data_IF_034314731237
#
_entry.id   IF_034314731237
#
_cell.length_a   1.000
_cell.length_b   1.000
_cell.length_c   1.000
_cell.angle_alpha   90.00
_cell.angle_beta   90.00
_cell.angle_gamma   90.00
#
_symmetry.space_group_name_H-M   'P 1'
#
loop_
_entity.id
_entity.type
_entity.pdbx_description
1 polymer ?
#
# COMPACT_ATOMS: atom_id res chain seq x y z
N UNK A 1 5.63 -29.96 -16.63
CA UNK A 1 5.38 -28.63 -16.14
C UNK A 1 4.71 -27.29 -16.92
N UNK A 2 4.04 -27.01 -15.80
CA UNK A 2 2.65 -25.90 -16.22
C UNK A 2 3.41 -24.35 -17.02
N UNK A 3 4.35 -24.74 -17.81
CA UNK A 3 4.46 -23.38 -18.84
C UNK A 3 3.46 -22.75 -19.21
N UNK A 4 1.96 -22.60 -18.85
CA UNK A 4 0.87 -22.40 -19.25
C UNK A 4 2.06 -20.54 -20.20
N UNK A 5 1.14 -20.08 -21.48
CA UNK A 5 0.66 -19.38 -22.33
C UNK A 5 0.65 -17.70 -21.62
N UNK A 6 1.87 -17.53 -21.89
CA UNK A 6 1.64 -15.77 -22.22
C UNK A 6 1.15 -14.80 -21.00
N UNK A 7 1.20 -15.12 -20.06
CA UNK A 7 0.65 -14.57 -17.96
C UNK A 7 -0.03 -13.36 -18.84
N UNK A 8 -1.48 -13.34 -19.52
CA UNK A 8 -2.35 -12.56 -20.36
C UNK A 8 -3.05 -11.90 -18.96
N UNK A 9 -3.49 -11.88 -17.60
CA UNK A 9 -3.69 -11.53 -16.52
C UNK A 9 -2.65 -10.63 -16.16
N UNK A 10 -1.55 -10.54 -16.24
CA UNK A 10 -0.76 -9.69 -15.42
C UNK A 10 0.01 -8.46 -16.24
N UNK A 11 -0.17 -7.38 -16.26
CA UNK A 11 0.06 -6.12 -17.09
C UNK A 11 1.96 -6.09 -17.24
N UNK A 12 2.26 -7.22 -16.33
CA UNK A 12 3.81 -7.25 -16.53
C UNK A 12 4.59 -8.34 -17.47
N UNK A 13 3.02 -9.48 -17.82
CA UNK A 13 3.60 -10.72 -18.07
C UNK A 13 4.49 -11.85 -17.81
N UNK A 14 4.69 -11.50 -16.75
CA UNK A 14 5.68 -11.82 -15.98
C UNK A 14 5.03 -13.39 -14.93
N UNK A 15 4.08 -12.99 -14.39
CA UNK A 15 3.57 -14.60 -13.41
C UNK A 15 2.12 -14.74 -14.16
N UNK A 16 2.03 -15.96 -14.01
CA UNK A 16 0.62 -16.54 -14.03
C UNK A 16 -0.34 -16.18 -13.15
N UNK A 17 -1.56 -16.28 -13.24
CA UNK A 17 -2.69 -15.95 -12.41
C UNK A 17 -2.31 -16.47 -10.71
N UNK A 18 -1.91 -18.02 -10.41
CA UNK A 18 -1.67 -18.64 -9.74
C UNK A 18 -0.13 -17.98 -8.89
N UNK A 19 0.43 -17.37 -9.40
CA UNK A 19 1.80 -16.69 -9.15
C UNK A 19 1.28 -15.41 -8.74
N UNK A 20 0.84 -14.65 -9.41
CA UNK A 20 0.19 -13.47 -8.76
C UNK A 20 -0.70 -13.63 -7.60
N UNK A 21 -1.69 -13.94 -7.20
CA UNK A 21 -1.88 -15.06 -6.06
C UNK A 21 -1.28 -14.87 -4.87
N UNK A 22 -0.28 -15.98 -5.04
CA UNK A 22 1.01 -15.92 -4.10
C UNK A 22 2.09 -14.54 -4.11
N UNK A 23 2.30 -13.99 -4.81
CA UNK A 23 2.58 -12.88 -4.56
C UNK A 23 1.60 -11.74 -3.87
N UNK A 24 0.44 -11.51 -4.35
CA UNK A 24 -0.42 -10.79 -3.30
C UNK A 24 -0.72 -11.23 -1.60
N UNK A 25 -0.65 -12.48 -1.90
CA UNK A 25 -0.76 -12.93 -0.40
C UNK A 25 0.44 -12.86 0.67
N UNK A 26 1.78 -12.68 0.09
CA UNK A 26 3.15 -12.08 0.17
C UNK A 26 2.84 -10.81 0.59
N UNK A 27 2.78 -10.11 -0.14
CA UNK A 27 2.66 -8.63 0.17
C UNK A 27 1.84 -8.50 1.77
N UNK A 28 0.86 -9.27 1.39
CA UNK A 28 -0.03 -8.84 2.33
C UNK A 28 0.09 -9.43 4.43
N UNK A 29 0.91 -10.81 3.79
CA UNK A 29 1.59 -11.25 5.07
C UNK A 29 2.63 -10.49 5.74
N UNK A 30 3.16 -9.60 4.45
CA UNK A 30 4.70 -8.92 5.27
C UNK A 30 4.50 -7.38 5.51
N UNK A 31 3.53 -7.16 4.64
CA UNK A 31 3.00 -5.26 4.87
C UNK A 31 1.52 -5.35 5.47
N UNK A 32 0.88 -5.97 5.49
CA UNK A 32 -0.27 -6.12 5.85
C UNK A 32 -1.69 -5.68 4.65
N UNK A 33 -0.90 -5.61 3.88
CA UNK A 33 -1.55 -5.13 2.52
C UNK A 33 -1.09 -5.19 1.24
N UNK A 34 -2.31 -5.11 0.14
CA UNK A 34 -2.08 -5.51 -0.85
C UNK A 34 -2.55 -4.30 -2.08
N UNK A 35 -1.62 -3.55 -2.84
CA UNK A 35 -2.20 -3.01 -3.66
C UNK A 35 -2.25 -3.43 -4.82
N UNK A 36 -3.12 -2.84 -5.93
CA UNK A 36 -3.33 -3.37 -7.19
C UNK A 36 -3.91 -2.70 -8.15
N UNK A 37 -3.22 -2.22 -9.70
CA UNK A 37 -4.64 -1.88 -10.72
C UNK A 37 -4.76 -3.02 -11.36
N UNK A 38 -6.23 -2.28 -11.64
CA UNK A 38 -6.59 -3.05 -13.26
C UNK A 38 -6.88 -2.16 -14.40
N UNK A 39 -5.90 -2.40 -15.14
CA UNK A 39 -5.19 -1.47 -16.54
C UNK A 39 -5.64 -2.00 -17.48
N UNK A 40 -6.25 -1.18 -18.80
CA UNK A 40 -7.01 -1.87 -19.92
C UNK A 40 -6.10 -1.49 -21.10
N UNK A 41 -5.49 -3.10 -21.40
CA UNK A 41 -4.21 -2.85 -22.40
C UNK A 41 -5.02 -3.73 -23.65
N UNK A 42 -5.95 -3.01 -24.38
CA UNK A 42 -6.14 -3.54 -25.38
C UNK A 42 -5.47 -4.12 -27.14
N UNK A 43 -4.54 -3.35 -26.88
CA UNK A 43 -3.45 -3.84 -28.25
C UNK A 43 -2.79 -5.05 -27.62
N UNK A 44 -3.27 -5.91 -26.94
CA UNK A 44 -2.18 -7.09 -26.78
C UNK A 44 -2.36 -8.20 -27.32
N UNK A 45 -2.90 -8.90 -28.14
CA UNK A 45 -3.52 -9.48 -28.97
C UNK A 45 -4.54 -11.04 -28.10
N UNK A 46 -5.00 -10.15 -26.61
CA UNK A 46 -6.08 -11.15 -26.04
C UNK A 46 -7.19 -11.34 -25.84
N UNK A 47 -7.52 -12.50 -25.45
CA UNK A 47 -9.27 -12.29 -25.82
C UNK A 47 -10.30 -11.19 -24.45
N UNK A 48 -9.40 -10.71 -23.62
CA UNK A 48 -9.78 -9.77 -22.72
C UNK A 48 -8.46 -8.41 -23.01
N UNK A 49 -9.00 -7.09 -22.71
CA UNK A 49 -8.25 -6.18 -22.38
C UNK A 49 -7.88 -5.85 -21.20
N UNK A 50 -8.40 -6.18 -19.90
CA UNK A 50 -8.51 -5.97 -18.78
C UNK A 50 -6.78 -6.74 -17.90
N UNK A 51 -5.73 -6.15 -17.45
CA UNK A 51 -4.81 -6.58 -16.93
C UNK A 51 -4.59 -6.09 -15.46
N UNK A 52 -4.21 -7.16 -14.39
CA UNK A 52 -3.76 -6.57 -12.99
C UNK A 52 -2.51 -6.62 -13.47
N UNK A 53 -1.82 -5.07 -12.35
CA UNK A 53 -0.56 -4.98 -12.14
C UNK A 53 -0.48 -4.83 -10.75
N UNK A 54 0.27 -5.82 -10.01
CA UNK A 54 0.40 -5.39 -8.40
C UNK A 54 1.40 -4.79 -7.96
N UNK A 55 1.50 -3.78 -7.39
CA UNK A 55 1.82 -2.76 -6.96
C UNK A 55 2.02 -2.97 -5.65
N UNK A 56 4.08 -1.99 -5.33
CA UNK A 56 4.52 -2.32 -3.60
C UNK A 56 3.40 -1.03 -3.01
N UNK A 57 3.06 -2.09 -1.98
CA UNK A 57 2.52 -0.69 -1.24
C UNK A 57 3.33 0.07 -0.76
N UNK A 58 4.46 0.38 -0.28
CA UNK A 58 5.58 1.35 0.03
C UNK A 58 5.78 2.48 -1.38
N UNK A 59 5.09 2.41 -2.21
CA UNK A 59 4.78 3.20 -3.10
C UNK A 59 3.66 3.98 -2.82
N UNK A 60 2.59 3.63 -2.34
CA UNK A 60 1.79 4.66 -1.86
C UNK A 60 2.13 5.65 -0.77
N UNK A 61 2.37 6.83 -1.39
CA UNK A 61 2.85 8.04 -0.29
C UNK A 61 2.03 9.40 -1.30
N UNK A 62 1.75 10.42 0.04
CA UNK A 62 1.61 11.63 -0.72
C UNK A 62 2.46 12.66 -1.28
N UNK A 63 1.92 12.90 -2.45
CA UNK A 63 2.98 13.79 -3.10
C UNK A 63 3.89 14.62 -2.19
N UNK A 64 5.15 14.69 -3.09
CA UNK A 64 6.26 15.38 -2.37
C UNK A 64 6.14 15.12 -0.62
N UNK A 65 6.11 13.77 -0.33
CA UNK A 65 5.99 13.15 1.04
C UNK A 65 5.27 14.80 2.10
N UNK A 66 4.23 15.01 1.28
CA UNK A 66 3.62 15.96 2.32
C UNK A 66 2.87 15.45 3.07
N UNK A 67 2.56 15.81 4.30
CA UNK A 67 1.99 15.57 5.82
C UNK A 67 0.79 15.33 5.40
N UNK A 68 0.18 14.48 6.39
CA UNK A 68 -1.64 13.96 5.97
C UNK A 68 -2.00 14.99 6.69
N UNK A 69 -3.70 14.81 5.89
CA UNK A 69 -4.34 15.72 5.70
C UNK A 69 -5.52 15.05 6.24
N UNK A 70 -7.05 15.54 5.80
CA UNK A 70 -8.48 15.09 6.35
C UNK A 70 -8.86 14.66 5.01
N UNK A 71 -8.40 14.84 3.79
CA UNK A 71 -8.71 14.84 2.60
C UNK A 71 -7.74 13.97 1.88
N UNK A 72 -6.47 13.76 2.32
CA UNK A 72 -4.86 13.13 1.60
C UNK A 72 -4.52 12.73 2.88
N UNK A 73 -4.50 11.07 3.27
CA UNK A 73 -3.65 10.58 3.90
C UNK A 73 -3.05 9.06 3.30
N UNK A 74 -1.25 9.17 3.82
CA UNK A 74 -0.29 7.78 3.21
C UNK A 74 -1.14 7.72 1.57
N UNK A 75 -0.71 8.55 1.11
CA UNK A 75 -1.10 8.78 -0.39
C UNK A 75 -2.51 8.50 -0.90
N UNK A 76 -3.27 7.96 0.00
CA UNK A 76 -5.21 7.80 -0.41
C UNK A 76 -5.98 9.75 -0.45
N UNK A 77 -6.48 9.74 -1.41
CA UNK A 77 -7.67 10.80 -1.09
C UNK A 77 -8.78 10.46 -1.09
N UNK A 78 -9.06 11.26 -0.10
CA UNK A 78 -10.42 10.91 0.82
C UNK A 78 -11.56 11.56 0.67
N UNK A 79 -12.99 11.12 0.45
CA UNK A 79 -14.11 11.95 0.29
C UNK A 79 -14.28 12.43 1.62
N UNK A 80 -15.65 13.43 1.59
CA UNK A 80 -16.34 13.89 2.76
C UNK A 80 -16.76 12.90 3.43
N UNK A 81 -17.06 11.86 3.50
CA UNK A 81 -17.45 10.77 3.84
C UNK A 81 -16.59 9.49 4.24
N UNK A 82 -14.98 10.06 4.47
CA UNK A 82 -13.96 9.03 4.41
C UNK A 82 -13.65 8.16 3.28
N UNK A 83 -14.87 7.96 2.29
CA UNK A 83 -14.35 7.23 1.08
C UNK A 83 -13.45 7.21 -0.11
N UNK A 84 -12.71 6.74 -0.23
CA UNK A 84 -11.45 6.72 -0.94
C UNK A 84 -11.50 7.03 -2.66
N UNK A 85 -11.33 8.33 -3.00
CA UNK A 85 -11.57 9.28 -4.27
C UNK A 85 -10.10 8.50 -5.51
N UNK A 86 -8.83 8.80 -4.68
CA UNK A 86 -7.98 8.34 -5.64
C UNK A 86 -6.61 7.63 -5.05
N UNK A 87 -5.74 7.70 -5.48
CA UNK A 87 -4.53 6.79 -5.00
C UNK A 87 -3.33 7.10 -5.77
N UNK A 88 -2.56 7.77 -4.95
CA UNK A 88 -1.38 8.59 -5.70
C UNK A 88 -0.17 7.50 -5.33
N UNK A 89 0.26 6.92 -6.38
CA UNK A 89 1.42 5.73 -6.65
C UNK A 89 2.68 6.67 -7.27
N UNK A 90 4.30 6.21 -6.34
CA UNK A 90 5.16 6.77 -6.68
C UNK A 90 5.53 5.95 -7.89
N UNK A 91 6.28 6.44 -8.78
CA UNK A 91 7.17 5.42 -9.81
C UNK A 91 8.35 4.82 -9.39
N UNK A 92 8.89 5.41 -8.62
CA UNK A 92 10.45 4.45 -7.81
C UNK A 92 9.40 4.01 -6.01
N UNK A 93 10.42 3.06 -5.81
CA UNK A 93 10.16 3.19 -4.00
C UNK A 93 11.55 3.77 -3.54
N UNK A 94 11.23 4.08 -2.46
CA UNK A 94 12.00 5.13 -1.45
C UNK A 94 13.34 4.79 -2.16
N UNK A 95 13.57 3.08 -1.78
CA UNK A 95 15.22 2.87 -1.73
C UNK A 95 15.45 2.71 -3.13
N UNK A 96 14.53 2.62 -4.19
CA UNK A 96 15.53 2.69 -5.71
C UNK A 96 16.16 4.57 -6.14
N UNK A 97 15.53 5.69 -5.21
CA UNK A 97 16.26 6.92 -5.22
C UNK A 97 17.31 6.87 -5.35
N UNK A 98 18.19 6.01 -4.86
CA UNK A 98 19.70 6.10 -4.62
C UNK A 98 20.56 6.22 -6.36
N UNK A 99 19.56 5.07 -6.54
CA UNK A 99 19.89 4.24 -7.84
C UNK A 99 20.00 5.47 -9.38
N UNK A 100 18.58 6.12 -8.73
CA UNK A 100 18.64 7.99 -10.02
C UNK A 100 19.91 9.08 -9.61
N UNK A 101 20.03 8.51 -8.67
CA UNK A 101 21.47 9.65 -7.98
C UNK A 101 22.50 9.22 -8.24
N UNK A 102 23.24 9.02 -9.63
CA UNK A 102 24.71 8.74 -9.94
C UNK A 102 25.15 10.12 -10.08
N UNK A 103 25.75 10.21 -9.16
CA UNK A 103 27.03 11.62 -9.06
C UNK A 103 26.86 12.85 -10.07
N UNK A 104 26.09 13.51 -9.52
CA UNK A 104 26.18 15.18 -9.53
C UNK A 104 25.84 15.53 -10.92
N UNK A 105 24.70 14.45 -11.83
CA UNK A 105 24.18 15.29 -13.06
C UNK A 105 22.63 14.54 -12.91
N UNK A 106 21.82 15.78 -12.50
CA UNK A 106 20.39 15.90 -12.98
C UNK A 106 20.09 15.16 -14.64
N UNK A 107 20.13 13.70 -14.67
CA UNK A 107 20.14 13.19 -16.11
C UNK A 107 18.40 13.40 -16.48
N UNK A 108 18.71 14.31 -17.24
CA UNK A 108 17.79 14.72 -18.43
C UNK A 108 16.55 13.65 -18.74
N UNK A 109 15.78 13.53 -18.32
CA UNK A 109 14.46 12.84 -18.52
C UNK A 109 13.54 14.22 -17.37
N UNK A 110 12.85 15.00 -18.14
CA UNK A 110 11.85 15.77 -17.77
C UNK A 110 12.19 16.13 -16.15
N UNK A 111 13.10 16.41 -15.44
CA UNK A 111 13.58 17.69 -14.63
C UNK A 111 12.93 16.96 -13.01
N UNK A 112 12.26 15.88 -12.77
CA UNK A 112 11.91 15.38 -11.74
C UNK A 112 12.03 13.57 -11.76
N UNK A 113 13.18 13.79 -10.83
CA UNK A 113 13.93 13.02 -10.45
C UNK A 113 12.93 11.42 -10.03
N UNK A 114 13.08 10.47 -8.89
CA UNK A 114 12.10 9.48 -8.48
C UNK A 114 11.03 10.36 -7.77
N UNK A 115 10.61 11.01 -7.48
CA UNK A 115 9.80 11.99 -7.16
C UNK A 115 8.50 12.65 -8.02
N UNK A 116 8.19 11.47 -9.07
CA UNK A 116 6.98 11.45 -9.50
C UNK A 116 5.94 10.55 -9.37
N UNK A 117 4.79 11.30 -8.81
CA UNK A 117 3.66 10.28 -8.17
C UNK A 117 2.78 10.37 -9.69
N UNK A 118 1.80 9.21 -10.10
CA UNK A 118 0.73 9.35 -10.68
C UNK A 118 -0.39 9.35 -9.65
N UNK A 119 -1.44 10.22 -10.32
CA UNK A 119 -2.57 9.92 -9.43
C UNK A 119 -3.76 9.05 -10.17
N UNK A 120 -4.22 7.96 -9.77
CA UNK A 120 -5.22 7.17 -10.11
C UNK A 120 -6.27 7.03 -9.75
N UNK A 121 -7.30 7.60 -10.23
CA UNK A 121 -8.90 7.44 -10.04
C UNK A 121 -9.18 6.27 -8.82
N UNK A 122 -9.76 5.69 -7.93
CA UNK A 122 -10.15 4.39 -7.37
C UNK A 122 -11.04 3.70 -9.14
N UNK A 123 -11.87 4.87 -9.32
CA UNK A 123 -13.12 4.03 -10.22
C UNK A 123 -12.75 4.90 -11.35
N UNK A 124 -13.32 4.15 -13.06
CA UNK A 124 -13.32 5.24 -13.80
C UNK A 124 -14.63 5.95 -13.88
N UNK A 125 -14.76 6.67 -14.58
CA UNK A 125 -15.64 7.61 -14.92
C UNK A 125 -17.23 7.24 -14.93
N UNK A 126 -17.22 5.69 -15.28
CA UNK A 126 -18.15 4.77 -15.68
C UNK A 126 -18.44 3.92 -14.43
N UNK A 127 -17.65 3.86 -13.33
CA UNK A 127 -17.69 3.18 -12.17
C UNK A 127 -16.91 1.96 -12.07
N UNK A 128 -16.34 1.79 -12.90
CA UNK A 128 -14.99 0.30 -13.29
C UNK A 128 -14.30 0.48 -11.77
N UNK A 129 -13.64 0.03 -11.19
CA UNK A 129 -12.85 0.00 -9.93
C UNK A 129 -11.67 -0.27 -10.76
N UNK A 130 -10.78 0.82 -10.41
CA UNK A 130 -9.22 0.75 -11.07
C UNK A 130 -8.20 0.27 -10.20
N UNK A 131 -8.42 0.60 -8.76
CA UNK A 131 -7.45 0.11 -7.94
C UNK A 131 -7.98 -0.48 -7.13
N UNK A 132 -7.50 -1.51 -6.74
CA UNK A 132 -7.69 -2.50 -6.15
C UNK A 132 -6.72 -2.21 -4.60
N UNK A 133 -7.37 -1.40 -2.99
CA UNK A 133 -6.23 -1.85 -1.98
C UNK A 133 -7.45 -2.76 -1.34
N UNK A 134 -6.40 -3.84 -0.56
CA UNK A 134 -6.95 -4.48 0.65
C UNK A 134 -6.38 -4.60 1.50
N UNK A 135 -6.70 -4.32 2.57
CA UNK A 135 -6.43 -4.12 4.01
C UNK A 135 -7.32 -4.80 4.83
N UNK A 136 -7.03 -4.72 6.42
CA UNK A 136 -7.24 -4.94 7.38
C UNK A 136 -7.68 -4.36 8.43
N UNK A 137 -8.79 -3.18 8.55
CA UNK A 137 -8.67 -1.91 9.47
C UNK A 137 -8.80 -2.60 10.83
N UNK A 138 -8.22 -2.34 11.94
CA UNK A 138 -8.34 -2.78 13.77
C UNK A 138 -9.13 -1.59 13.82
N UNK A 139 -9.40 -0.23 13.52
CA UNK A 139 -9.99 1.00 13.64
C UNK A 139 -11.70 1.30 12.68
N UNK A 140 -12.31 1.92 13.26
CA UNK A 140 -13.02 2.25 12.22
C UNK A 140 -12.28 3.98 11.82
N UNK A 141 -12.41 4.23 10.42
CA UNK A 141 -11.79 5.20 9.40
C UNK A 141 -10.05 5.46 9.93
N UNK A 142 -9.73 3.97 10.22
CA UNK A 142 -8.40 3.82 10.16
C UNK A 142 -8.22 3.49 8.10
N UNK A 143 -6.83 4.25 7.77
CA UNK A 143 -6.27 3.78 6.58
C UNK A 143 -4.56 3.32 6.72
N UNK A 144 -4.39 2.40 5.53
CA UNK A 144 -3.82 1.38 5.45
C UNK A 144 -2.58 1.30 6.61
N UNK A 145 -1.67 2.71 6.33
CA UNK A 145 -0.64 3.06 6.73
C UNK A 145 -0.73 3.00 8.72
N UNK A 146 -1.65 3.36 8.66
CA UNK A 146 -1.97 3.14 10.71
C UNK A 146 -2.14 1.69 10.81
N UNK A 147 -2.16 0.92 10.09
CA UNK A 147 -2.36 -0.64 9.90
C UNK A 147 -0.56 -1.33 9.98
N UNK A 148 0.37 -0.64 9.85
CA UNK A 148 1.57 -0.75 9.76
C UNK A 148 2.01 -0.22 11.98
N UNK A 149 1.42 0.53 11.56
CA UNK A 149 1.80 1.25 13.10
C UNK A 149 1.05 0.87 14.27
N UNK A 150 0.05 0.45 14.23
CA UNK A 150 -0.96 0.09 15.07
C UNK A 150 -0.41 -1.06 16.16
N UNK A 151 -0.08 -2.34 15.40
CA UNK A 151 0.57 -3.41 15.66
C UNK A 151 1.69 -3.58 16.07
N UNK A 152 2.35 -2.17 16.19
CA UNK A 152 3.89 -1.90 17.07
C UNK A 152 3.38 -0.76 18.50
N UNK A 153 2.07 -0.37 18.39
CA UNK A 153 1.51 0.00 19.64
C UNK A 153 0.74 -0.59 20.62
N UNK A 154 -0.11 -1.57 20.20
CA UNK A 154 -0.70 -2.55 20.79
C UNK A 154 0.50 -3.51 21.32
N UNK A 155 1.33 -3.14 21.88
CA UNK A 155 2.19 -4.15 22.02
C UNK A 155 2.72 -3.06 23.40
N UNK A 156 1.88 -2.34 23.86
CA UNK A 156 1.77 -1.84 25.69
C UNK A 156 1.65 -3.01 26.55
N UNK A 157 2.84 -3.58 27.19
CA UNK A 157 2.42 -4.60 28.25
C UNK A 157 1.94 -3.56 29.60
N UNK A 158 0.52 -3.30 29.43
CA UNK A 158 -0.12 -2.89 30.08
C UNK A 158 -0.94 -3.67 31.20
N UNK A 159 -0.38 -4.96 31.38
CA UNK A 159 -1.27 -6.11 32.13
C UNK A 159 0.41 -6.92 32.76
N UNK A 160 0.08 -5.74 33.73
CA UNK A 160 1.49 -6.47 35.24
C UNK A 160 1.91 -5.13 35.80
N UNK A 161 1.09 -4.40 36.45
CA UNK A 161 1.11 -3.79 37.94
C UNK A 161 -0.47 -3.66 38.81
N UNK A 162 -0.67 -4.91 39.06
CA UNK A 162 -1.14 -4.95 40.17
C UNK A 162 -0.29 -4.87 41.64
N UNK A 163 -0.47 -3.45 42.38
CA UNK A 163 0.37 -3.37 43.37
C UNK A 163 0.02 -4.47 44.80
N UNK A 164 1.16 -5.38 44.66
CA UNK A 164 0.54 -6.19 45.94
C UNK A 164 0.22 -5.58 47.10
N UNK A 165 -0.77 -6.20 47.77
CA UNK A 165 -1.44 -6.00 48.77
C UNK A 165 -0.38 -5.99 50.24
N UNK A 166 -0.56 -4.72 50.47
CA UNK A 166 0.83 -4.72 51.54
C UNK A 166 0.16 -5.25 52.46
N UNK A 167 0.25 -6.53 53.30
CA UNK A 167 -0.04 -7.08 54.22
C UNK A 167 -0.09 -6.23 55.42
N UNK A 168 -0.77 -5.29 55.89
CA UNK A 168 -0.73 -4.95 57.22
C UNK A 168 -0.46 -5.50 58.48
N UNK A 169 0.85 -5.76 59.05
CA UNK A 169 1.27 -6.38 60.28
C UNK A 169 0.31 -5.82 61.45
N UNK A 170 -0.38 -6.10 62.08
CA UNK A 170 -1.35 -5.85 63.10
C UNK A 170 -0.22 -5.92 64.34
N UNK A 171 0.05 -4.15 65.04
CA UNK A 171 0.06 -4.12 66.07
C UNK A 171 -0.78 -5.00 67.33
N UNK A 172 0.07 -5.45 67.80
CA UNK A 172 -0.26 -6.19 69.53
C UNK A 172 0.54 -5.94 70.20
N UNK A 173 0.25 -5.95 71.72
CA UNK A 173 0.92 -5.24 72.82
C UNK A 173 1.93 -6.14 73.28
#
# INVERSE_FOLDING_TARGET
MWKGSNCHCDASRRLPFSAMLGLAMRSFLMGGEILATAEWLSNRGNYYATAIRIIHPARLCNPNDRMDTDRLRAGVELDHHGAPRAYHIRQALPGDCFLYFPRGEASLGDGNGPYIWTRVPRETAWGRRQVLHVFEPEHPGQTWEAVKKSSLCCGSPRLARLPALRKVKNRGM
#
